data_IF_467157396161
#
_entry.id   IF_467157396161
#
_cell.length_a   1.000
_cell.length_b   1.000
_cell.length_c   1.000
_cell.angle_alpha   90.00
_cell.angle_beta   90.00
_cell.angle_gamma   90.00
#
_symmetry.space_group_name_H-M   'P 1'
#
loop_
_entity.id
_entity.type
_entity.pdbx_description
1 polymer ?
#
# COMPACT_ATOMS: atom_id res chain seq x y z
N UNK A 1 -36.48 55.16 36.24
CA UNK A 1 -36.29 54.26 35.19
C UNK A 1 -34.59 53.54 34.74
N UNK A 2 -34.09 52.27 35.02
CA UNK A 2 -33.34 52.15 34.83
C UNK A 2 -32.67 51.04 33.88
N UNK A 3 -32.85 50.94 32.43
CA UNK A 3 -32.41 50.05 31.48
C UNK A 3 -31.06 49.14 32.06
N UNK A 4 -31.70 47.76 31.90
CA UNK A 4 -30.21 47.25 32.15
C UNK A 4 -30.51 46.42 30.26
N UNK A 5 -29.50 46.63 29.97
CA UNK A 5 -28.43 46.02 28.86
C UNK A 5 -28.02 44.82 29.04
N UNK A 6 -28.63 43.84 28.51
CA UNK A 6 -28.25 42.44 28.40
C UNK A 6 -27.10 41.99 27.09
N UNK A 7 -26.06 41.94 27.25
CA UNK A 7 -24.89 41.47 26.25
C UNK A 7 -24.86 40.28 26.31
N UNK A 8 -25.75 39.95 25.18
CA UNK A 8 -25.70 38.52 24.73
C UNK A 8 -23.75 38.30 24.36
N UNK A 9 -22.99 37.59 24.91
CA UNK A 9 -21.52 36.74 24.26
C UNK A 9 -22.23 35.73 23.81
N UNK A 10 -22.58 35.72 22.19
CA UNK A 10 -22.86 34.37 21.48
C UNK A 10 -21.39 33.89 20.84
N UNK A 11 -20.86 32.54 21.75
CA UNK A 11 -19.26 32.18 21.78
C UNK A 11 -19.82 31.12 20.38
N UNK A 12 -18.99 31.73 19.04
CA UNK A 12 -19.34 30.82 18.06
C UNK A 12 -18.06 29.73 18.04
N UNK A 13 -18.33 28.40 18.42
CA UNK A 13 -17.53 27.48 18.45
C UNK A 13 -17.45 27.12 17.50
N UNK A 14 -16.46 27.57 16.56
CA UNK A 14 -16.09 27.62 15.41
C UNK A 14 -14.83 26.31 15.68
N UNK A 15 -15.60 24.98 15.20
CA UNK A 15 -14.94 23.50 15.43
C UNK A 15 -14.25 23.75 13.87
N UNK A 16 -12.83 23.71 14.09
CA UNK A 16 -11.59 23.44 13.09
C UNK A 16 -11.62 21.68 13.18
N UNK A 17 -12.31 21.21 12.03
CA UNK A 17 -12.17 19.41 11.89
C UNK A 17 -10.21 19.89 11.98
N UNK A 18 -9.51 19.33 12.64
CA UNK A 18 -8.33 19.14 12.04
C UNK A 18 -8.54 17.71 11.41
N UNK A 19 -7.90 17.95 10.66
CA UNK A 19 -7.87 16.26 9.74
C UNK A 19 -6.88 16.32 10.04
N UNK A 20 -6.66 14.97 10.24
CA UNK A 20 -5.70 14.52 10.69
C UNK A 20 -4.63 13.49 10.17
N UNK A 21 -3.27 13.49 9.51
CA UNK A 21 -2.78 12.79 8.64
C UNK A 21 -2.92 11.67 8.72
N UNK A 22 -2.74 10.33 8.08
CA UNK A 22 -2.45 9.11 8.20
C UNK A 22 -1.26 8.95 8.53
N UNK A 23 -1.42 8.07 9.69
CA UNK A 23 -0.23 7.18 10.67
C UNK A 23 0.22 6.52 10.30
N UNK A 24 2.03 6.10 10.29
CA UNK A 24 2.48 4.75 9.69
C UNK A 24 1.93 3.71 10.17
N UNK A 25 1.72 3.85 12.24
CA UNK A 25 0.71 2.88 12.15
C UNK A 25 -0.46 2.49 11.48
N UNK A 26 -1.08 3.25 11.05
CA UNK A 26 -2.51 2.87 10.74
C UNK A 26 -1.69 2.01 9.28
N UNK A 27 -1.34 2.63 8.68
CA UNK A 27 -0.51 1.80 7.40
C UNK A 27 -0.24 0.66 7.97
N UNK A 28 0.77 0.65 8.71
CA UNK A 28 1.46 -0.78 8.77
C UNK A 28 0.45 -1.68 9.47
N UNK A 29 -1.20 -1.22 9.73
CA UNK A 29 -2.26 -2.34 10.42
C UNK A 29 -3.28 -2.61 9.16
N UNK A 30 -3.69 -1.47 7.85
CA UNK A 30 -3.79 -2.01 6.92
C UNK A 30 -2.95 -3.02 6.15
N UNK A 31 -1.81 -2.62 5.68
CA UNK A 31 -0.93 -3.36 5.35
C UNK A 31 -1.03 -5.10 5.59
N UNK A 32 -1.29 -5.44 6.98
CA UNK A 32 -1.99 -6.83 7.67
C UNK A 32 -3.03 -7.60 7.32
N UNK A 33 -4.04 -6.80 6.29
CA UNK A 33 -5.31 -7.30 6.25
C UNK A 33 -5.22 -7.89 5.06
N UNK A 34 -6.77 -8.85 4.85
CA UNK A 34 -6.69 -9.94 3.49
C UNK A 34 -7.26 -8.93 2.28
N UNK A 35 -7.27 -8.73 1.63
CA UNK A 35 -7.39 -7.73 0.26
C UNK A 35 -7.79 -8.91 -1.27
N UNK A 36 -9.22 -8.55 -1.63
CA UNK A 36 -9.05 -9.19 -2.84
C UNK A 36 -8.08 -7.59 -3.48
N UNK A 37 -7.98 -7.92 -4.99
CA UNK A 37 -6.91 -6.81 -5.62
C UNK A 37 -6.77 -7.12 -6.97
N UNK A 38 -6.92 -5.48 -7.73
CA UNK A 38 -6.98 -5.78 -9.53
C UNK A 38 -5.68 -4.71 -9.76
N UNK A 39 -4.69 -5.36 -10.17
CA UNK A 39 -3.70 -4.88 -10.81
C UNK A 39 -3.73 -4.51 -12.07
N UNK A 40 -3.15 -3.14 -12.65
CA UNK A 40 -3.23 -2.67 -13.96
C UNK A 40 -1.39 -2.31 -13.44
N UNK A 41 -0.54 -2.92 -14.97
CA UNK A 41 0.42 -2.61 -14.81
C UNK A 41 0.96 -1.54 -16.60
N UNK A 42 1.96 -0.20 -16.27
CA UNK A 42 2.09 0.03 -17.60
C UNK A 42 3.59 -0.23 -18.29
N UNK A 43 3.82 -0.78 -18.81
CA UNK A 43 5.34 -0.86 -19.54
C UNK A 43 5.18 0.74 -20.49
N UNK A 44 6.21 1.47 -20.00
CA UNK A 44 6.55 2.58 -20.51
C UNK A 44 7.13 2.51 -22.55
N UNK A 45 8.15 1.55 -22.37
CA UNK A 45 8.95 1.47 -23.55
C UNK A 45 7.63 0.54 -24.63
N UNK A 46 6.94 0.04 -24.37
CA UNK A 46 5.83 -0.66 -25.80
C UNK A 46 4.64 -0.32 -25.50
N UNK A 47 3.97 0.38 -24.14
CA UNK A 47 2.49 0.92 -23.75
C UNK A 47 1.85 -0.22 -23.82
N UNK A 48 2.41 -1.34 -23.60
CA UNK A 48 1.38 -2.46 -22.77
C UNK A 48 1.05 -2.22 -21.73
N UNK A 49 -0.70 -2.50 -21.40
CA UNK A 49 -0.86 -2.50 -20.49
C UNK A 49 -1.67 -3.92 -20.03
N UNK A 50 -0.88 -4.61 -18.81
CA UNK A 50 -1.37 -5.69 -18.37
C UNK A 50 -2.58 -5.28 -17.39
N UNK A 51 -3.42 -6.57 -16.46
CA UNK A 51 -3.87 -6.95 -15.76
C UNK A 51 -4.04 -8.09 -15.24
N UNK A 52 -4.18 -8.27 -14.15
CA UNK A 52 -4.23 -9.48 -12.99
C UNK A 52 -5.17 -8.88 -11.74
N UNK A 53 -5.99 -10.11 -11.52
CA UNK A 53 -6.51 -10.13 -10.25
C UNK A 53 -6.37 -11.48 -9.49
N UNK A 54 -6.91 -11.15 -8.09
CA UNK A 54 -6.33 -12.00 -6.71
C UNK A 54 -6.78 -11.82 -5.39
N UNK A 55 -6.21 -12.58 -4.51
CA UNK A 55 -6.06 -12.40 -3.42
C UNK A 55 -4.65 -12.05 -2.93
N UNK A 56 -4.82 -11.34 -1.37
CA UNK A 56 -3.87 -11.34 -1.11
C UNK A 56 -4.12 -11.71 0.58
N UNK A 57 -3.49 -12.53 0.86
CA UNK A 57 -3.44 -12.66 2.60
C UNK A 57 -2.52 -12.99 3.19
N UNK A 58 -2.86 -12.41 4.62
CA UNK A 58 -1.68 -12.43 5.49
C UNK A 58 -1.84 -13.21 6.84
N UNK A 59 -0.59 -14.01 7.00
CA UNK A 59 -0.82 -14.98 7.87
C UNK A 59 0.60 -14.96 8.89
N UNK A 60 0.44 -15.84 10.23
CA UNK A 60 1.16 -15.13 10.95
C UNK A 60 2.98 -16.32 10.45
N UNK A 61 2.86 -16.92 9.22
CA UNK A 61 4.36 -17.18 8.59
C UNK A 61 4.55 -16.53 7.17
N UNK A 62 3.36 -15.79 7.03
CA UNK A 62 4.43 -14.69 5.76
C UNK A 62 2.83 -14.15 5.08
N UNK A 63 2.51 -13.94 3.53
CA UNK A 63 2.08 -13.39 2.62
C UNK A 63 1.89 -14.56 1.95
N UNK A 64 0.54 -14.87 1.52
CA UNK A 64 0.11 -15.60 0.18
C UNK A 64 -0.75 -14.81 -0.76
N UNK A 65 -0.35 -14.56 -2.05
CA UNK A 65 -0.71 -13.89 -3.26
C UNK A 65 -1.46 -15.41 -3.67
N UNK A 66 -2.99 -14.78 -4.31
CA UNK A 66 -3.65 -16.00 -5.03
C UNK A 66 -3.83 -14.90 -6.48
N UNK A 67 -3.43 -15.40 -7.21
CA UNK A 67 -3.55 -14.66 -9.09
C UNK A 67 -4.38 -15.68 -9.15
N UNK A 68 -5.81 -15.18 -9.67
CA UNK A 68 -6.88 -15.78 -11.01
C UNK A 68 -7.04 -15.19 -12.03
N UNK A 69 -6.36 -14.45 -12.41
CA UNK A 69 -6.69 -13.80 -13.82
C UNK A 69 -5.40 -13.19 -14.00
N UNK A 70 -4.66 -13.07 -15.61
CA UNK A 70 -5.18 -14.27 -16.51
C UNK A 70 -4.76 -15.23 -16.45
N UNK A 71 -3.89 -15.90 -15.81
CA UNK A 71 -3.13 -16.88 -15.51
C UNK A 71 -2.94 -17.45 -14.12
N UNK A 72 -3.20 -18.51 -13.61
CA UNK A 72 -3.31 -18.64 -12.39
C UNK A 72 -2.21 -18.88 -11.29
N UNK A 73 -1.59 -18.34 -10.87
CA UNK A 73 -0.43 -17.90 -10.24
C UNK A 73 -0.63 -18.39 -8.56
N UNK A 74 0.13 -18.80 -7.68
CA UNK A 74 0.28 -18.73 -6.42
C UNK A 74 1.79 -18.34 -5.57
N UNK A 75 1.89 -17.43 -4.93
CA UNK A 75 2.84 -16.91 -4.38
C UNK A 75 3.02 -17.29 -2.67
N UNK A 76 3.96 -17.73 -2.34
CA UNK A 76 4.03 -17.55 -0.93
C UNK A 76 5.55 -16.97 -0.69
N UNK A 77 5.02 -15.77 0.22
CA UNK A 77 6.37 -14.70 1.13
C UNK A 77 6.59 -15.48 2.28
N UNK A 78 7.64 -16.23 2.62
CA UNK A 78 8.33 -16.13 3.96
C UNK A 78 10.03 -15.84 4.40
N UNK A 79 10.03 -15.14 5.20
CA UNK A 79 11.01 -14.75 5.32
C UNK A 79 11.89 -13.87 4.53
N UNK A 80 13.06 -14.97 3.59
CA UNK A 80 13.66 -14.39 2.92
C UNK A 80 12.91 -15.17 1.26
N UNK A 81 12.35 -16.08 0.99
CA UNK A 81 12.14 -16.53 0.08
C UNK A 81 10.62 -16.29 -0.74
N UNK A 82 10.29 -16.52 -2.16
CA UNK A 82 9.41 -16.67 -2.26
C UNK A 82 9.17 -17.37 -3.52
N UNK A 83 8.34 -18.38 -2.94
CA UNK A 83 7.86 -19.75 -3.60
C UNK A 83 6.67 -19.23 -4.74
N UNK A 84 7.30 -19.39 -5.98
CA UNK A 84 5.86 -19.25 -7.38
C UNK A 84 5.19 -20.35 -7.56
N UNK A 85 4.35 -20.74 -7.39
CA UNK A 85 3.26 -22.04 -8.50
C UNK A 85 2.20 -21.60 -9.13
N UNK A 86 3.04 -22.15 -10.91
CA UNK A 86 1.98 -22.06 -11.88
C UNK A 86 1.16 -23.04 -11.90
N UNK A 87 -0.14 -22.62 -11.74
CA UNK A 87 -0.99 -23.87 -11.73
C UNK A 87 -0.82 -24.44 -13.11
N UNK A 88 -0.93 -23.61 -14.26
CA UNK A 88 -1.31 -23.95 -15.48
C UNK A 88 -0.20 -25.17 -16.01
N UNK A 89 1.12 -24.70 -15.73
CA UNK A 89 2.29 -26.02 -16.06
C UNK A 89 2.57 -26.77 -14.83
N UNK A 90 2.09 -26.79 -14.04
CA UNK A 90 2.28 -27.45 -12.61
C UNK A 90 3.56 -27.64 -12.53
N UNK A 91 4.49 -26.50 -12.32
CA UNK A 91 5.72 -26.07 -11.84
C UNK A 91 6.03 -25.45 -11.01
N UNK A 92 6.95 -24.79 -9.99
CA UNK A 92 7.03 -24.30 -8.85
C UNK A 92 8.52 -23.74 -8.54
N UNK A 93 8.66 -22.64 -8.62
CA UNK A 93 9.53 -21.98 -8.40
C UNK A 93 10.36 -21.61 -6.84
N UNK A 94 11.67 -21.30 -6.70
CA UNK A 94 11.73 -20.62 -5.65
C UNK A 94 13.25 -19.26 -5.57
N UNK A 95 12.55 -18.43 -4.87
CA UNK A 95 13.20 -17.79 -5.27
C UNK A 95 13.59 -16.58 -4.02
N UNK A 96 15.05 -16.40 -4.06
CA UNK A 96 15.86 -15.49 -2.68
C UNK A 96 15.66 -14.39 -3.02
N UNK A 97 14.39 -13.57 -2.55
CA UNK A 97 14.16 -12.04 -2.38
C UNK A 97 14.80 -11.40 -1.37
N UNK A 98 15.84 -12.00 -0.29
CA UNK A 98 17.22 -10.63 -0.34
C UNK A 98 17.69 -10.48 -1.31
N UNK A 99 18.26 -10.81 -2.60
CA UNK A 99 19.40 -10.52 -3.68
C UNK A 99 17.75 -9.48 -4.60
N UNK A 100 16.71 -9.84 -3.97
CA UNK A 100 15.81 -9.04 -5.27
C UNK A 100 15.74 -6.94 -4.77
N UNK A 101 16.33 -6.23 -5.35
CA UNK A 101 16.29 -4.97 -5.10
C UNK A 101 14.62 -4.20 -5.25
N UNK A 102 13.57 -5.29 -4.97
CA UNK A 102 12.54 -4.73 -4.91
C UNK A 102 11.73 -4.31 -3.65
N UNK A 103 11.55 -3.14 -3.76
CA UNK A 103 12.01 -2.00 -2.71
C UNK A 103 10.28 -2.28 -2.00
N UNK A 104 9.01 -2.53 -3.00
CA UNK A 104 7.91 -2.89 -2.45
C UNK A 104 7.90 -4.23 -2.12
N UNK A 105 8.37 -4.97 -2.12
CA UNK A 105 8.50 -6.28 -1.66
C UNK A 105 8.96 -6.23 -0.08
N UNK A 106 9.46 -5.53 0.07
CA UNK A 106 10.81 -5.26 1.46
C UNK A 106 9.58 -4.33 2.12
N UNK A 107 8.75 -3.71 1.84
CA UNK A 107 7.67 -2.85 2.97
C UNK A 107 6.59 -3.81 3.29
N UNK A 108 6.27 -4.36 1.91
CA UNK A 108 5.43 -5.60 2.66
C UNK A 108 5.26 -6.65 3.36
N UNK A 109 6.57 -7.23 3.52
CA UNK A 109 7.54 -8.19 4.73
C UNK A 109 8.04 -7.53 5.59
N UNK A 110 8.30 -6.27 5.99
CA UNK A 110 9.28 -5.78 7.12
C UNK A 110 8.16 -4.18 7.77
N UNK A 111 7.34 -4.17 6.83
CA UNK A 111 6.42 -2.90 7.09
C UNK A 111 7.52 -1.59 7.39
N UNK A 112 6.68 -0.44 7.57
CA UNK A 112 7.37 0.62 7.90
C UNK A 112 7.56 1.17 9.05
N UNK A 113 8.79 1.24 8.93
CA UNK A 113 9.48 2.50 10.29
C UNK A 113 9.93 3.69 10.22
N UNK A 114 8.99 4.44 10.98
CA UNK A 114 9.46 5.73 11.23
C UNK A 114 10.82 6.49 11.36
N UNK A 115 12.13 5.62 11.33
CA UNK A 115 13.33 6.45 11.75
C UNK A 115 13.88 5.52 11.09
N UNK A 116 14.00 5.12 9.86
CA UNK A 116 14.38 4.44 8.52
C UNK A 116 15.48 5.30 8.00
N UNK A 117 16.98 5.22 7.91
CA UNK A 117 17.94 5.58 6.98
C UNK A 117 17.76 5.33 5.74
N UNK A 118 16.96 4.18 5.40
CA UNK A 118 16.70 3.28 3.56
C UNK A 118 15.55 4.04 3.26
N UNK A 119 14.50 5.30 3.60
CA UNK A 119 13.44 6.07 2.58
C UNK A 119 13.20 7.10 4.01
N UNK A 120 12.68 8.01 2.99
CA UNK A 120 11.96 8.93 3.85
C UNK A 120 10.55 8.75 3.46
N UNK A 121 9.68 9.85 4.21
CA UNK A 121 7.54 9.25 4.29
C UNK A 121 7.58 10.55 4.29
N UNK A 122 6.56 10.22 3.18
CA UNK A 122 5.81 11.93 3.60
C UNK A 122 4.15 11.43 3.27
N UNK A 123 3.45 12.40 4.88
CA UNK A 123 2.11 12.35 4.81
C UNK A 123 1.32 13.35 4.69
N UNK A 124 0.15 12.39 3.99
CA UNK A 124 -0.74 13.85 3.60
C UNK A 124 -2.38 13.43 3.98
N UNK A 125 -3.42 14.23 3.78
CA UNK A 125 -4.63 13.25 4.68
C UNK A 125 -4.97 12.27 4.12
N UNK A 126 -4.96 11.83 3.14
CA UNK A 126 -5.45 10.88 2.35
C UNK A 126 -4.67 9.53 2.00
N UNK A 127 -2.95 10.17 1.71
CA UNK A 127 -1.86 9.25 1.03
C UNK A 127 -0.89 9.45 1.84
N UNK A 128 -0.11 7.96 1.71
CA UNK A 128 1.64 8.13 2.42
C UNK A 128 2.11 7.79 1.31
N UNK A 129 3.33 8.51 1.28
CA UNK A 129 4.66 8.29 0.03
C UNK A 129 5.68 7.89 0.62
N UNK A 130 6.44 6.47 0.44
CA UNK A 130 7.42 5.83 0.87
C UNK A 130 9.05 6.03 -0.43
N UNK A 131 9.66 7.14 -0.06
CA UNK A 131 10.41 7.43 -0.94
C UNK A 131 11.83 6.90 -0.81
N UNK A 132 12.62 5.66 -1.42
CA UNK A 132 14.18 5.48 -1.25
C UNK A 132 14.72 6.37 -0.97
N UNK A 133 16.01 5.60 -0.52
CA UNK A 133 16.93 6.81 0.14
C UNK A 133 17.49 7.67 -1.32
N UNK A 134 17.54 6.27 -1.90
CA UNK A 134 18.60 6.36 -3.41
C UNK A 134 17.90 7.38 -4.78
N UNK A 135 16.37 7.93 -4.45
CA UNK A 135 15.30 8.58 -5.06
C UNK A 135 14.44 7.49 -6.03
N UNK A 136 15.15 6.62 -6.30
CA UNK A 136 14.71 5.68 -7.71
C UNK A 136 13.58 5.24 -8.23
N UNK A 137 12.94 4.88 -6.17
CA UNK A 137 11.81 4.01 -5.80
C UNK A 137 11.03 4.89 -5.01
N UNK A 138 9.71 4.75 -5.41
CA UNK A 138 8.53 5.22 -4.34
C UNK A 138 7.90 4.62 -4.69
N UNK A 139 7.23 3.61 -3.76
CA UNK A 139 5.75 3.61 -3.13
C UNK A 139 4.83 4.57 -2.65
N UNK A 140 3.56 4.74 -3.45
CA UNK A 140 2.80 5.08 -2.96
C UNK A 140 1.28 4.67 -2.63
N UNK A 141 0.63 4.98 -1.30
CA UNK A 141 -0.40 4.47 -0.62
C UNK A 141 -1.62 5.47 -0.78
N UNK A 142 -2.78 5.15 -0.95
CA UNK A 142 -4.11 6.00 -0.99
C UNK A 142 -4.98 5.21 -0.26
N UNK A 143 -5.57 6.35 0.53
CA UNK A 143 -6.93 5.69 1.30
C UNK A 143 -7.95 6.74 1.15
N UNK A 144 -8.93 5.57 1.20
CA UNK A 144 -10.44 6.56 1.24
C UNK A 144 -11.22 7.33 2.26
N UNK A 145 -11.78 7.97 2.37
CA UNK A 145 -12.27 8.87 3.45
C UNK A 145 -12.29 8.01 4.72
N UNK A 146 -13.25 6.67 4.82
CA UNK A 146 -12.79 6.30 6.06
C UNK A 146 -11.76 5.98 6.73
N UNK A 147 -10.43 6.52 5.85
CA UNK A 147 -9.31 5.81 6.29
C UNK A 147 -8.74 4.43 5.72
N UNK A 148 -9.38 3.29 4.91
CA UNK A 148 -9.28 2.36 4.74
C UNK A 148 -8.23 2.25 2.83
N UNK A 149 -7.12 1.47 3.16
CA UNK A 149 -6.54 1.21 2.14
C UNK A 149 -7.34 0.79 1.06
N UNK A 150 -7.08 1.71 -0.61
CA UNK A 150 -7.43 1.28 -1.14
C UNK A 150 -6.69 1.24 -2.73
N UNK A 151 -5.51 1.89 -2.60
CA UNK A 151 -4.73 2.00 -4.03
C UNK A 151 -3.17 2.22 -3.56
N UNK A 152 -2.85 1.10 -4.28
CA UNK A 152 -0.86 0.89 -4.05
C UNK A 152 -0.43 1.22 -5.42
N UNK A 153 0.23 2.57 -5.31
CA UNK A 153 0.89 2.44 -6.73
C UNK A 153 2.87 2.58 -6.56
N UNK A 154 3.49 1.82 -7.21
CA UNK A 154 4.68 1.27 -7.63
C UNK A 154 5.53 1.67 -8.52
N UNK A 155 6.72 2.06 -8.69
CA UNK A 155 7.86 1.47 -10.40
C UNK A 155 9.04 -0.07 -9.88
N UNK A 156 8.70 -0.64 -10.36
CA UNK A 156 9.36 -1.53 -10.32
C UNK A 156 10.99 -1.59 -10.63
N UNK A 157 11.84 -2.19 -10.52
CA UNK A 157 13.52 -2.16 -10.97
C UNK A 157 13.54 -2.01 -12.52
N UNK A 158 12.74 -2.54 -13.61
CA UNK A 158 12.54 -1.94 -14.94
C UNK A 158 11.60 -1.28 -15.30
N UNK A 159 11.13 -0.16 -14.62
CA UNK A 159 10.73 1.00 -15.00
C UNK A 159 9.09 1.13 -15.47
N UNK A 160 8.26 -0.94 -15.06
CA UNK A 160 6.93 -0.57 -15.10
C UNK A 160 6.28 0.24 -14.02
N UNK A 161 5.33 0.60 -14.31
CA UNK A 161 4.49 1.07 -13.45
C UNK A 161 3.29 0.52 -13.05
N UNK A 162 2.84 0.18 -11.90
CA UNK A 162 1.76 -0.55 -11.14
C UNK A 162 0.93 -0.20 -10.72
N UNK A 163 -0.32 -0.39 -10.34
CA UNK A 163 -1.14 0.20 -9.53
C UNK A 163 -2.28 -1.04 -8.95
N UNK A 164 -2.49 -1.20 -7.81
CA UNK A 164 -2.75 -2.44 -7.44
C UNK A 164 -4.29 -1.44 -6.84
N UNK A 165 -5.18 -1.82 -7.17
CA UNK A 165 -6.40 -1.37 -6.26
C UNK A 165 -6.75 -2.31 -5.22
N UNK A 166 -7.40 -2.44 -4.22
CA UNK A 166 -7.38 -3.23 -3.17
C UNK A 166 -9.03 -2.79 -2.64
N UNK A 167 -9.43 -4.55 -2.36
CA UNK A 167 -11.09 -4.45 -1.52
C UNK A 167 -10.77 -5.43 -0.69
N UNK A 168 -10.63 -5.31 0.87
CA UNK A 168 -11.03 -5.98 1.92
C UNK A 168 -11.97 -7.02 1.98
N UNK A 169 -11.39 -7.85 2.45
CA UNK A 169 -11.98 -9.27 2.37
C UNK A 169 -13.07 -9.38 4.07
#
# INVERSE_FOLDING_TARGET
MKSKFSFIFSILFCSALIEANISIEHLNNELKKDYSFVERSLNQSDLKIESSQGKIIFDQSGIFVVVTSPFEENYRIEGSTMEIYDVYLDQKQVVDIKTSENFFLNILMNGIQENSDEYQISSNINSIDIIASDENNTVNFFFDENSLLRLIKYKDSIGVEHGIELTEL
#
